data_IF_693176299081
#
_entry.id   IF_693176299081
#
_cell.length_a   1.000
_cell.length_b   1.000
_cell.length_c   1.000
_cell.angle_alpha   90.00
_cell.angle_beta   90.00
_cell.angle_gamma   90.00
#
_symmetry.space_group_name_H-M   'P 1'
#
loop_
_entity.id
_entity.type
_entity.pdbx_description
1 polymer ?
#
# COMPACT_ATOMS: atom_id res chain seq x y z
N UNK A 1 76.81 1.17 -52.52
CA UNK A 1 76.61 1.44 -50.88
C UNK A 1 76.79 2.61 -50.52
N UNK A 2 76.54 2.97 -49.33
CA UNK A 2 76.99 4.30 -48.45
C UNK A 2 77.11 3.69 -47.05
N UNK A 3 77.97 4.06 -46.31
CA UNK A 3 78.55 4.32 -45.20
C UNK A 3 77.81 5.78 -44.44
N UNK A 4 77.20 4.90 -43.41
CA UNK A 4 76.14 5.99 -42.46
C UNK A 4 77.64 6.67 -41.22
N UNK A 5 77.65 7.83 -41.43
CA UNK A 5 79.02 8.86 -40.39
C UNK A 5 78.55 9.11 -39.03
N UNK A 6 77.20 8.39 -38.89
CA UNK A 6 76.49 8.09 -37.40
C UNK A 6 76.48 7.41 -36.48
N UNK A 7 76.30 5.74 -37.50
CA UNK A 7 76.10 4.51 -36.93
C UNK A 7 77.38 3.69 -37.41
N UNK A 8 77.95 4.32 -38.30
CA UNK A 8 79.18 3.44 -39.09
C UNK A 8 78.88 2.60 -40.13
N UNK A 9 77.91 2.39 -40.16
CA UNK A 9 77.56 0.93 -40.92
C UNK A 9 76.98 1.36 -42.65
N UNK A 10 77.52 0.67 -43.46
CA UNK A 10 77.48 0.33 -44.58
C UNK A 10 75.98 -0.20 -45.28
N UNK A 11 75.31 0.89 -45.61
CA UNK A 11 73.92 0.78 -46.18
C UNK A 11 73.58 0.88 -47.75
N UNK A 12 72.56 0.54 -48.21
CA UNK A 12 72.09 0.81 -49.42
C UNK A 12 71.42 2.34 -49.37
N UNK A 13 72.08 2.94 -50.73
CA UNK A 13 71.71 4.37 -50.92
C UNK A 13 70.41 4.40 -50.64
N UNK A 14 69.17 4.18 -50.95
CA UNK A 14 67.80 4.75 -50.50
C UNK A 14 67.37 4.41 -48.71
N UNK A 15 68.58 3.93 -48.49
CA UNK A 15 68.58 4.37 -46.59
C UNK A 15 68.87 5.94 -46.15
N UNK A 16 69.63 6.62 -47.35
CA UNK A 16 69.70 8.20 -46.58
C UNK A 16 68.90 9.01 -47.88
N UNK A 17 68.53 9.94 -47.35
CA UNK A 17 67.88 10.85 -47.96
C UNK A 17 68.41 11.61 -48.66
N UNK A 18 67.66 12.21 -49.95
CA UNK A 18 68.47 13.33 -50.86
C UNK A 18 69.12 14.29 -50.11
N UNK A 19 70.08 15.11 -50.41
CA UNK A 19 70.67 16.70 -49.99
C UNK A 19 71.35 16.74 -51.11
N UNK A 20 70.32 17.74 -51.91
CA UNK A 20 71.11 18.49 -53.25
C UNK A 20 72.71 19.08 -53.05
N UNK A 21 73.28 19.41 -51.73
CA UNK A 21 74.39 20.56 -51.62
C UNK A 21 75.39 19.11 -51.14
N UNK A 22 75.05 17.92 -50.86
CA UNK A 22 76.14 16.92 -51.07
C UNK A 22 76.32 16.38 -52.22
N UNK A 23 78.22 15.94 -52.28
CA UNK A 23 79.00 15.57 -53.39
C UNK A 23 78.05 14.65 -54.33
N UNK A 24 77.54 13.19 -53.78
CA UNK A 24 76.55 12.11 -54.25
C UNK A 24 75.37 12.22 -53.71
N UNK A 25 74.93 13.88 -53.52
CA UNK A 25 73.42 14.10 -53.50
C UNK A 25 72.68 13.30 -52.42
N UNK A 26 73.11 13.21 -51.37
CA UNK A 26 72.72 11.86 -50.35
C UNK A 26 73.25 12.60 -49.04
N UNK A 27 72.37 12.62 -47.89
CA UNK A 27 72.86 12.90 -46.52
C UNK A 27 73.86 11.90 -46.13
N UNK A 28 74.93 12.43 -45.26
CA UNK A 28 76.02 11.32 -44.30
C UNK A 28 75.44 10.41 -43.19
N UNK A 29 73.90 10.71 -42.87
CA UNK A 29 73.53 10.06 -41.72
C UNK A 29 72.13 9.21 -42.24
N UNK A 30 72.31 7.85 -41.78
CA UNK A 30 70.91 7.03 -43.15
C UNK A 30 69.87 7.79 -42.24
N UNK A 31 68.44 7.55 -42.45
CA UNK A 31 67.23 7.97 -42.44
C UNK A 31 66.93 7.66 -41.10
N UNK A 32 67.35 6.12 -40.38
CA UNK A 32 66.90 6.01 -38.90
C UNK A 32 67.65 7.23 -38.05
N UNK A 33 68.90 7.09 -38.41
CA UNK A 33 69.76 7.73 -37.67
C UNK A 33 69.63 9.26 -37.73
N UNK A 34 69.04 9.74 -38.64
CA UNK A 34 69.00 11.23 -38.87
C UNK A 34 67.51 11.45 -37.77
N UNK A 35 66.44 10.61 -37.96
CA UNK A 35 65.29 10.44 -37.33
C UNK A 35 65.12 10.59 -35.83
N UNK A 36 66.07 9.62 -35.38
CA UNK A 36 66.25 9.84 -33.99
C UNK A 36 66.73 10.82 -33.25
N UNK A 37 68.08 11.42 -34.11
CA UNK A 37 68.39 13.22 -33.86
C UNK A 37 67.30 13.85 -33.90
N UNK A 38 65.97 13.89 -34.79
CA UNK A 38 65.28 14.77 -35.00
C UNK A 38 64.48 14.71 -33.60
N UNK A 39 64.08 13.46 -33.67
CA UNK A 39 63.54 13.63 -32.03
C UNK A 39 63.73 13.84 -31.06
N UNK A 40 65.14 13.24 -31.08
CA UNK A 40 65.72 13.92 -29.38
C UNK A 40 65.43 15.01 -29.51
N UNK A 41 65.89 16.16 -30.93
CA UNK A 41 66.24 17.56 -30.85
C UNK A 41 64.69 18.42 -30.66
N UNK A 42 63.25 17.48 -31.58
CA UNK A 42 62.20 18.11 -30.80
C UNK A 42 61.91 17.92 -29.53
N UNK A 43 61.97 16.97 -28.98
CA UNK A 43 61.95 16.50 -27.18
C UNK A 43 62.36 18.02 -26.77
N UNK A 44 64.02 18.18 -26.62
CA UNK A 44 64.58 19.32 -26.22
C UNK A 44 64.11 20.59 -26.42
N UNK A 45 63.66 20.89 -27.50
CA UNK A 45 63.43 21.97 -27.95
C UNK A 45 61.54 22.13 -27.94
N UNK A 46 60.65 21.36 -27.40
CA UNK A 46 59.19 21.28 -27.35
C UNK A 46 58.60 22.30 -27.23
N UNK A 47 59.13 22.94 -26.07
CA UNK A 47 58.22 24.16 -25.69
C UNK A 47 58.44 25.40 -27.00
N UNK A 48 59.71 25.80 -27.31
CA UNK A 48 59.80 26.65 -28.18
C UNK A 48 59.46 25.84 -29.43
N UNK A 49 59.47 25.11 -30.02
CA UNK A 49 58.75 24.75 -31.26
C UNK A 49 57.05 24.84 -30.81
N UNK A 50 56.35 24.25 -29.78
CA UNK A 50 55.06 24.77 -29.17
C UNK A 50 54.75 26.30 -29.54
N UNK A 51 55.43 26.77 -29.01
CA UNK A 51 55.29 28.84 -28.92
C UNK A 51 55.35 28.94 -30.17
N UNK A 52 56.47 28.34 -31.23
CA UNK A 52 57.00 29.00 -32.54
C UNK A 52 55.24 28.72 -33.52
N UNK A 53 55.02 27.21 -33.40
CA UNK A 53 53.79 26.84 -33.96
C UNK A 53 52.74 27.79 -33.65
N UNK A 54 52.56 27.89 -32.64
CA UNK A 54 51.30 28.74 -31.99
C UNK A 54 50.96 29.83 -32.38
N UNK A 55 52.04 30.87 -32.81
CA UNK A 55 52.37 31.91 -33.04
C UNK A 55 52.14 31.87 -34.39
N UNK A 56 52.89 31.03 -35.43
CA UNK A 56 52.59 30.64 -36.70
C UNK A 56 50.98 30.50 -37.38
N UNK A 57 50.34 30.05 -36.37
CA UNK A 57 48.78 29.09 -36.90
C UNK A 57 48.26 30.31 -36.47
N UNK A 58 48.45 31.45 -35.22
CA UNK A 58 47.56 32.66 -35.30
C UNK A 58 47.84 33.60 -36.29
N UNK A 59 48.60 33.99 -36.33
CA UNK A 59 49.51 34.71 -37.40
C UNK A 59 48.81 34.22 -38.80
N UNK A 60 48.86 33.10 -38.69
CA UNK A 60 48.08 32.40 -40.31
C UNK A 60 46.64 32.00 -40.40
N UNK A 61 46.19 31.90 -39.46
CA UNK A 61 45.31 31.39 -39.02
C UNK A 61 43.65 31.48 -40.05
N UNK A 62 43.30 32.77 -40.90
CA UNK A 62 42.57 32.52 -41.88
C UNK A 62 43.27 31.48 -43.34
N UNK A 63 44.53 31.80 -43.53
CA UNK A 63 45.38 30.85 -44.32
C UNK A 63 44.98 29.61 -44.42
N UNK A 64 45.36 28.76 -43.19
CA UNK A 64 44.85 27.56 -42.81
C UNK A 64 43.92 27.66 -42.79
N UNK A 65 42.84 27.88 -42.35
CA UNK A 65 41.21 27.56 -42.29
C UNK A 65 40.62 27.52 -43.82
N UNK A 66 41.53 28.70 -44.77
CA UNK A 66 41.28 28.56 -46.20
C UNK A 66 41.51 27.09 -47.13
N UNK A 67 42.88 26.74 -46.60
CA UNK A 67 43.71 25.57 -46.94
C UNK A 67 42.65 24.21 -46.83
N UNK A 68 42.50 24.60 -45.38
CA UNK A 68 41.54 22.79 -44.55
C UNK A 68 39.89 22.93 -45.33
N UNK A 69 39.70 24.14 -45.61
CA UNK A 69 38.49 24.10 -46.65
C UNK A 69 38.44 23.62 -47.78
N UNK A 70 39.35 24.27 -48.31
CA UNK A 70 39.62 23.07 -49.82
C UNK A 70 39.94 22.16 -49.93
N UNK A 71 40.66 22.01 -49.22
CA UNK A 71 41.07 20.57 -48.90
C UNK A 71 39.79 20.01 -48.56
N UNK A 72 38.82 19.71 -47.36
CA UNK A 72 38.01 19.04 -47.41
C UNK A 72 37.12 19.14 -48.33
N UNK A 73 36.64 20.20 -49.33
CA UNK A 73 35.59 20.15 -49.99
C UNK A 73 36.61 19.54 -51.38
N UNK A 74 38.01 19.43 -51.63
CA UNK A 74 37.92 18.86 -52.99
C UNK A 74 38.12 17.10 -52.71
N UNK A 75 38.48 16.67 -51.24
CA UNK A 75 38.20 15.21 -50.66
C UNK A 75 37.17 15.03 -50.12
N UNK A 76 35.93 15.55 -50.18
CA UNK A 76 34.80 15.34 -49.49
C UNK A 76 34.63 14.04 -49.65
N UNK A 77 34.84 13.15 -50.60
CA UNK A 77 33.92 11.93 -50.69
C UNK A 77 35.07 10.69 -50.14
N UNK A 78 35.94 11.31 -50.48
CA UNK A 78 37.41 10.32 -50.12
C UNK A 78 37.29 10.27 -48.14
N UNK A 79 37.00 11.28 -48.13
CA UNK A 79 36.91 11.73 -46.39
C UNK A 79 35.72 10.62 -46.07
N UNK A 80 34.62 11.03 -46.81
CA UNK A 80 33.08 10.55 -46.29
C UNK A 80 33.38 9.00 -45.95
N UNK A 81 33.96 8.55 -47.42
CA UNK A 81 34.26 6.86 -47.29
C UNK A 81 35.21 6.49 -46.14
N UNK A 82 36.41 7.00 -46.28
CA UNK A 82 37.01 7.49 -44.87
C UNK A 82 36.59 6.79 -43.81
N UNK A 83 35.68 8.00 -43.35
CA UNK A 83 34.69 7.60 -42.07
C UNK A 83 33.72 6.83 -42.07
N UNK A 84 33.05 6.38 -43.04
CA UNK A 84 32.62 5.15 -42.65
C UNK A 84 33.31 4.06 -42.58
N UNK A 85 34.47 3.67 -43.48
CA UNK A 85 35.26 2.73 -43.01
C UNK A 85 35.87 2.61 -41.42
N UNK A 86 36.15 4.12 -41.23
CA UNK A 86 36.90 4.10 -39.62
C UNK A 86 35.60 3.24 -38.86
N UNK A 87 34.51 4.56 -38.86
CA UNK A 87 33.20 4.15 -38.08
C UNK A 87 32.77 2.77 -37.74
N UNK A 88 32.93 2.08 -38.68
CA UNK A 88 32.79 0.51 -39.10
C UNK A 88 33.66 -0.37 -38.40
N UNK A 89 34.75 0.34 -38.82
CA UNK A 89 35.75 -0.69 -38.38
C UNK A 89 36.25 -0.49 -36.34
N UNK A 90 35.79 0.94 -36.21
CA UNK A 90 36.34 1.31 -34.68
C UNK A 90 34.44 1.28 -34.04
N UNK A 91 33.69 0.64 -34.70
CA UNK A 91 32.42 0.68 -33.65
C UNK A 91 32.65 0.30 -32.45
N UNK A 92 33.35 -0.67 -31.93
CA UNK A 92 33.15 -1.63 -30.39
C UNK A 92 34.28 -0.09 -29.46
N UNK A 93 35.28 0.13 -29.97
CA UNK A 93 35.95 1.08 -29.41
C UNK A 93 35.32 2.94 -29.48
N UNK A 94 34.96 3.01 -30.19
CA UNK A 94 33.79 4.39 -30.12
C UNK A 94 32.86 4.31 -29.14
N UNK A 95 32.07 3.08 -28.96
CA UNK A 95 31.04 2.63 -28.09
C UNK A 95 31.56 3.28 -26.52
N UNK A 96 32.74 2.12 -26.36
CA UNK A 96 33.57 2.17 -25.05
C UNK A 96 33.92 3.66 -25.00
N UNK A 97 34.71 4.43 -25.35
CA UNK A 97 34.99 5.97 -25.26
C UNK A 97 33.86 6.61 -24.97
N UNK A 98 32.39 6.29 -26.06
CA UNK A 98 31.32 7.27 -25.27
C UNK A 98 30.79 6.46 -23.99
N UNK A 99 31.22 5.67 -23.50
CA UNK A 99 30.67 5.32 -22.25
C UNK A 99 31.25 5.69 -21.21
N UNK A 100 32.36 5.59 -22.02
CA UNK A 100 33.56 6.26 -20.37
C UNK A 100 33.48 7.54 -20.29
N UNK A 101 32.95 8.32 -21.76
CA UNK A 101 33.22 9.91 -21.32
C UNK A 101 31.62 10.16 -20.83
N UNK A 102 30.49 9.24 -21.02
CA UNK A 102 29.35 9.97 -19.98
C UNK A 102 29.44 9.56 -18.94
N UNK A 103 30.06 8.34 -18.31
CA UNK A 103 30.22 8.40 -16.94
C UNK A 103 31.30 9.37 -16.53
N UNK A 104 32.44 9.79 -16.83
CA UNK A 104 33.36 10.91 -16.47
C UNK A 104 32.46 11.92 -16.22
N UNK A 105 31.55 12.78 -16.89
CA UNK A 105 30.65 13.09 -17.35
C UNK A 105 29.62 13.85 -16.90
N UNK A 106 28.70 12.22 -16.43
CA UNK A 106 27.41 12.13 -15.92
C UNK A 106 26.90 13.26 -15.63
N UNK A 107 27.41 13.74 -13.76
CA UNK A 107 26.96 14.64 -13.48
C UNK A 107 26.36 15.71 -14.08
N UNK A 108 27.48 16.85 -14.84
CA UNK A 108 27.30 17.57 -15.91
C UNK A 108 26.32 17.31 -17.40
N UNK A 109 26.27 16.11 -17.86
CA UNK A 109 25.51 16.00 -18.58
C UNK A 109 23.82 15.59 -17.73
N UNK A 110 23.58 15.41 -17.05
CA UNK A 110 22.60 15.62 -16.35
C UNK A 110 22.28 17.41 -15.87
N UNK A 111 23.31 18.05 -15.17
CA UNK A 111 22.99 19.12 -15.16
C UNK A 111 21.97 20.10 -16.44
N UNK A 112 23.20 19.69 -17.50
CA UNK A 112 22.47 20.75 -18.80
C UNK A 112 21.31 19.86 -18.76
N UNK A 113 20.88 18.76 -18.88
CA UNK A 113 19.59 17.72 -19.62
C UNK A 113 18.39 18.23 -18.68
N UNK A 114 18.91 18.56 -17.08
CA UNK A 114 17.87 19.38 -16.36
C UNK A 114 17.54 21.11 -16.46
N UNK A 115 18.96 21.60 -17.30
CA UNK A 115 18.34 22.91 -17.80
C UNK A 115 16.83 22.60 -19.26
N UNK A 116 17.96 21.95 -20.28
CA UNK A 116 17.35 21.79 -20.99
C UNK A 116 16.06 21.61 -21.00
N UNK A 117 15.56 20.50 -20.09
CA UNK A 117 14.19 19.72 -20.27
C UNK A 117 12.94 20.70 -19.48
N UNK A 118 13.79 21.46 -18.48
CA UNK A 118 13.19 23.17 -17.61
C UNK A 118 13.18 23.55 -18.83
N UNK A 119 13.81 24.37 -19.39
CA UNK A 119 13.36 25.34 -20.82
C UNK A 119 12.21 24.23 -21.73
N UNK A 120 12.33 23.35 -22.08
CA UNK A 120 11.43 22.48 -22.90
C UNK A 120 9.84 22.23 -21.98
N UNK A 121 10.31 21.94 -20.95
CA UNK A 121 8.32 22.31 -20.56
C UNK A 121 8.11 23.61 -20.11
N UNK A 122 9.12 24.15 -20.19
CA UNK A 122 8.18 25.70 -19.82
C UNK A 122 7.86 26.64 -20.70
N UNK A 123 8.43 26.18 -21.79
CA UNK A 123 7.51 26.83 -23.11
C UNK A 123 6.43 26.43 -23.30
N UNK A 124 5.69 27.25 -24.13
CA UNK A 124 3.85 27.64 -23.72
C UNK A 124 3.13 26.38 -24.85
N UNK A 125 3.91 26.20 -25.76
CA UNK A 125 4.03 25.30 -27.10
C UNK A 125 3.91 23.94 -26.62
N UNK A 126 5.34 23.39 -25.98
CA UNK A 126 5.21 22.25 -25.61
C UNK A 126 4.62 22.09 -24.28
N UNK A 127 4.51 22.97 -23.66
CA UNK A 127 3.21 22.57 -22.49
C UNK A 127 2.16 22.09 -22.86
N UNK A 128 1.58 22.82 -23.93
CA UNK A 128 0.12 22.36 -24.51
C UNK A 128 0.12 20.78 -25.11
N UNK A 129 1.62 20.42 -25.54
CA UNK A 129 1.38 19.52 -26.10
C UNK A 129 1.82 17.99 -25.12
N UNK A 130 2.78 18.38 -24.24
CA UNK A 130 2.78 17.23 -22.72
C UNK A 130 1.23 17.69 -21.94
N UNK A 131 0.54 18.79 -22.26
CA UNK A 131 -0.94 18.10 -21.31
C UNK A 131 -1.63 17.58 -22.22
N UNK A 132 -1.87 17.80 -23.83
CA UNK A 132 -2.70 16.88 -24.48
C UNK A 132 -2.09 15.07 -24.37
N UNK A 133 -1.26 15.44 -24.82
CA UNK A 133 -0.51 13.66 -24.48
C UNK A 133 -0.37 13.18 -23.34
N UNK A 134 -0.54 13.78 -22.15
CA UNK A 134 -0.95 13.11 -20.75
C UNK A 134 -2.22 12.70 -20.91
N UNK A 135 -3.34 13.94 -21.22
CA UNK A 135 -4.83 13.47 -21.32
C UNK A 135 -4.79 12.44 -22.05
N UNK A 136 -4.42 11.74 -23.24
CA UNK A 136 -4.12 11.15 -24.16
C UNK A 136 -3.99 9.93 -23.30
N UNK A 137 -2.58 9.62 -23.14
CA UNK A 137 -2.14 8.49 -21.64
C UNK A 137 -3.02 8.13 -20.76
N UNK A 138 -3.53 9.67 -20.16
CA UNK A 138 -4.71 8.97 -19.00
C UNK A 138 -5.73 8.32 -19.60
N UNK A 139 -6.31 8.70 -20.56
CA UNK A 139 -7.70 7.85 -21.21
C UNK A 139 -7.55 6.62 -21.80
N UNK A 140 -6.28 6.45 -22.13
CA UNK A 140 -6.10 5.11 -22.59
C UNK A 140 -6.47 3.94 -21.35
N UNK A 141 -7.48 3.16 -21.74
CA UNK A 141 -7.87 2.34 -21.21
C UNK A 141 -6.99 0.92 -20.17
N UNK A 142 -5.77 1.02 -20.67
CA UNK A 142 -4.64 0.07 -20.23
C UNK A 142 -3.84 1.03 -19.87
N UNK A 143 -3.31 2.06 -19.78
CA UNK A 143 -2.86 2.75 -18.76
C UNK A 143 -3.72 3.46 -17.46
N UNK A 144 -4.83 3.19 -17.58
CA UNK A 144 -5.50 3.74 -16.62
C UNK A 144 -5.86 2.67 -15.44
N UNK A 145 -5.69 1.59 -16.18
CA UNK A 145 -5.73 0.57 -15.10
C UNK A 145 -4.09 0.18 -14.44
N UNK A 146 -3.52 0.30 -15.03
CA UNK A 146 -1.91 0.67 -14.52
C UNK A 146 -1.85 1.81 -13.62
N UNK A 147 -1.89 2.92 -13.80
CA UNK A 147 -1.86 3.80 -12.43
C UNK A 147 -2.76 3.40 -11.53
N UNK A 148 -4.24 2.93 -11.41
CA UNK A 148 -4.90 2.77 -10.31
C UNK A 148 -4.34 1.60 -9.78
N UNK A 149 -3.93 0.71 -10.67
CA UNK A 149 -2.77 -0.52 -10.02
C UNK A 149 -1.79 -0.14 -8.89
N UNK A 150 -1.24 0.39 -9.38
CA UNK A 150 0.37 1.91 -9.29
C UNK A 150 -0.35 2.32 -7.95
N UNK A 151 -1.14 3.22 -7.75
CA UNK A 151 -1.87 4.15 -6.35
C UNK A 151 -2.30 2.94 -5.07
N UNK A 152 -2.74 1.67 -5.66
CA UNK A 152 -2.97 0.87 -4.72
C UNK A 152 -1.33 0.05 -3.86
N UNK A 153 -0.92 -0.18 -4.90
CA UNK A 153 0.24 -0.55 -4.63
C UNK A 153 0.77 0.29 -3.35
N UNK A 154 1.30 1.91 -3.79
CA UNK A 154 1.63 2.77 -3.16
C UNK A 154 0.96 3.14 -1.62
N UNK A 155 0.00 2.69 -1.72
CA UNK A 155 -1.20 2.98 -0.59
C UNK A 155 -0.65 1.93 0.23
N UNK A 156 -0.66 0.33 -0.15
CA UNK A 156 -0.37 -0.44 0.78
C UNK A 156 1.13 -0.56 1.20
N UNK A 157 1.55 -0.27 0.82
CA UNK A 157 3.38 0.07 0.84
C UNK A 157 3.41 1.29 2.41
N UNK A 158 2.95 2.21 1.72
CA UNK A 158 2.73 3.25 2.68
C UNK A 158 1.87 2.55 3.96
N UNK A 159 1.08 2.05 4.14
CA UNK A 159 0.08 1.18 4.84
C UNK A 159 1.13 0.57 5.58
N UNK A 160 1.67 -0.33 4.81
CA UNK A 160 2.80 -1.28 5.91
C UNK A 160 3.73 -0.51 6.48
N UNK A 161 4.53 0.29 5.96
CA UNK A 161 5.55 1.06 6.07
C UNK A 161 5.34 1.64 7.80
N UNK A 162 3.88 2.50 7.45
CA UNK A 162 3.95 2.90 9.05
C UNK A 162 2.86 2.16 9.79
N UNK A 163 2.67 1.34 9.63
CA UNK A 163 1.83 0.22 10.30
C UNK A 163 2.52 0.11 11.76
N UNK A 164 3.70 -0.11 11.93
CA UNK A 164 4.80 -0.40 13.16
C UNK A 164 4.38 0.80 13.65
N UNK A 165 4.99 2.58 13.18
CA UNK A 165 4.91 3.79 13.47
C UNK A 165 3.74 3.61 14.11
N UNK A 166 2.35 4.05 13.53
CA UNK A 166 1.22 3.68 13.82
C UNK A 166 0.83 3.25 15.62
N UNK A 167 0.83 1.73 15.13
CA UNK A 167 1.19 1.12 16.78
C UNK A 167 2.11 1.51 17.65
N UNK A 168 2.90 2.18 17.57
CA UNK A 168 4.49 2.81 18.46
C UNK A 168 3.17 4.06 18.84
N UNK A 169 2.64 4.70 17.95
CA UNK A 169 2.58 6.06 18.46
C UNK A 169 1.25 6.12 19.41
N UNK A 170 0.57 5.17 19.46
CA UNK A 170 -1.20 4.75 19.93
C UNK A 170 -0.40 4.46 21.38
N UNK A 171 0.35 2.95 21.29
CA UNK A 171 1.33 2.82 22.83
C UNK A 171 1.81 3.75 23.97
N UNK A 172 2.81 4.47 23.17
CA UNK A 172 2.95 5.68 23.30
C UNK A 172 2.53 6.73 24.50
N UNK A 173 1.11 7.58 23.27
CA UNK A 173 0.38 8.73 23.33
C UNK A 173 -1.48 8.01 23.95
N UNK A 174 -1.12 6.35 24.33
CA UNK A 174 -3.04 5.96 24.44
C UNK A 174 -3.39 6.73 25.66
N UNK A 175 -3.21 7.09 26.32
CA UNK A 175 -3.64 7.89 27.52
C UNK A 175 -4.01 9.25 27.26
N UNK A 176 -3.15 10.00 26.60
CA UNK A 176 -3.23 11.69 26.02
C UNK A 176 -4.50 10.93 24.88
N UNK A 177 -4.19 10.21 24.12
CA UNK A 177 -5.72 9.99 23.37
C UNK A 177 -7.02 9.55 23.92
N UNK A 178 -6.78 8.72 24.65
CA UNK A 178 -8.17 8.80 25.70
C UNK A 178 -8.71 10.10 26.19
N UNK A 179 -7.70 10.68 26.52
CA UNK A 179 -8.19 12.38 27.75
C UNK A 179 -8.55 12.78 26.65
N UNK A 180 -8.11 13.49 24.96
CA UNK A 180 -8.81 14.20 24.10
C UNK A 180 -10.18 13.77 23.84
N UNK A 181 -9.87 12.16 23.69
CA UNK A 181 -11.38 11.35 23.11
C UNK A 181 -12.80 11.88 24.27
N UNK A 182 -12.65 12.03 25.71
CA UNK A 182 -12.92 12.20 26.71
C UNK A 182 -13.11 13.26 26.51
N UNK A 183 -12.36 14.68 26.31
CA UNK A 183 -12.78 16.20 25.92
C UNK A 183 -13.22 15.96 25.05
N UNK A 184 -13.13 15.61 23.56
CA UNK A 184 -13.70 15.97 22.54
C UNK A 184 -15.53 15.48 22.60
N UNK A 185 -15.92 14.65 23.47
CA UNK A 185 -17.06 13.54 23.95
C UNK A 185 -17.59 14.93 24.80
N UNK A 186 -17.24 15.37 25.43
CA UNK A 186 -18.07 16.49 26.89
C UNK A 186 -18.52 17.44 25.93
N UNK A 187 -17.15 18.46 24.74
CA UNK A 187 -17.62 19.70 24.26
C UNK A 187 -18.93 18.97 23.40
N UNK A 188 -18.60 18.11 22.74
CA UNK A 188 -19.65 17.68 21.62
C UNK A 188 -20.66 16.14 22.16
N UNK A 189 -21.32 16.47 23.00
CA UNK A 189 -21.92 14.81 23.43
C UNK A 189 -23.38 15.32 22.85
N UNK A 190 -23.88 16.43 22.52
CA UNK A 190 -25.05 16.35 21.96
C UNK A 190 -25.41 15.93 20.64
N UNK A 191 -24.37 16.86 19.77
CA UNK A 191 -23.90 15.99 18.64
C UNK A 191 -23.48 14.63 18.38
N UNK A 192 -22.70 14.04 19.19
CA UNK A 192 -22.58 12.67 19.11
C UNK A 192 -23.37 11.78 19.38
N UNK A 193 -25.06 12.30 20.82
CA UNK A 193 -25.67 11.51 20.63
C UNK A 193 -26.64 11.27 19.24
N UNK A 194 -27.00 12.82 18.35
CA UNK A 194 -27.74 12.74 17.94
C UNK A 194 -27.33 11.89 16.22
N UNK A 195 -25.98 11.70 16.40
CA UNK A 195 -25.81 11.04 15.60
C UNK A 195 -25.96 9.81 15.36
N UNK A 196 -25.54 9.01 16.90
CA UNK A 196 -25.80 7.82 17.70
C UNK A 196 -27.13 7.75 16.95
N UNK A 197 -28.33 8.33 17.27
CA UNK A 197 -29.57 8.08 16.95
C UNK A 197 -29.86 8.15 15.28
N UNK A 198 -29.32 9.07 14.57
CA UNK A 198 -29.31 8.39 13.32
C UNK A 198 -29.21 7.83 12.89
N UNK A 199 -27.92 6.96 13.20
CA UNK A 199 -27.14 5.92 12.75
C UNK A 199 -28.07 4.44 13.11
N UNK A 200 -28.16 4.44 14.28
CA UNK A 200 -29.43 3.22 15.06
C UNK A 200 -30.51 3.56 14.42
N UNK A 201 -31.20 4.40 13.78
CA UNK A 201 -32.31 4.56 13.40
C UNK A 201 -32.12 4.23 11.30
N UNK A 202 -31.21 4.14 10.58
CA UNK A 202 -30.25 3.62 9.72
C UNK A 202 -30.85 2.41 9.69
N UNK A 203 -29.85 2.02 10.80
CA UNK A 203 -29.24 0.50 10.68
C UNK A 203 -30.49 -0.03 11.77
N UNK A 204 -31.42 0.20 11.86
CA UNK A 204 -32.15 -0.59 12.79
C UNK A 204 -32.74 -2.25 11.77
N UNK A 205 -32.88 -2.15 11.07
CA UNK A 205 -32.91 -3.44 9.96
C UNK A 205 -31.89 -4.51 10.85
N UNK A 206 -30.42 -3.97 10.38
CA UNK A 206 -29.25 -4.71 10.46
C UNK A 206 -29.85 -5.47 11.81
N UNK A 207 -30.05 -4.80 12.84
CA UNK A 207 -30.16 -5.03 14.61
C UNK A 207 -31.41 -5.82 14.57
N UNK A 208 -32.15 -5.39 14.15
CA UNK A 208 -33.58 -6.46 14.16
C UNK A 208 -33.29 -7.66 13.60
N UNK A 209 -32.44 -7.61 12.64
CA UNK A 209 -32.29 -9.39 11.53
C UNK A 209 -31.38 -9.89 12.42
N UNK A 210 -29.94 -9.44 12.91
CA UNK A 210 -29.61 -9.90 14.15
C UNK A 210 -29.76 -10.53 15.27
N UNK A 211 -31.25 -9.61 15.88
CA UNK A 211 -31.85 -10.24 17.26
C UNK A 211 -32.60 -11.11 16.91
N UNK A 212 -33.55 -11.41 15.58
CA UNK A 212 -34.04 -12.26 15.27
C UNK A 212 -33.70 -13.48 15.14
N UNK A 213 -32.16 -13.67 14.59
CA UNK A 213 -31.09 -14.63 14.29
C UNK A 213 -30.79 -15.00 15.83
N UNK A 214 -30.53 -14.45 16.78
CA UNK A 214 -30.00 -14.89 17.98
C UNK A 214 -31.23 -15.35 18.89
N UNK A 215 -32.00 -14.66 18.91
CA UNK A 215 -33.64 -15.33 19.33
C UNK A 215 -33.66 -16.56 19.30
N UNK A 216 -34.13 -17.01 17.46
CA UNK A 216 -34.14 -18.56 17.25
C UNK A 216 -33.08 -19.50 17.86
N UNK A 217 -31.51 -18.85 17.46
CA UNK A 217 -29.70 -19.63 17.71
C UNK A 217 -29.29 -20.15 18.78
N UNK A 218 -30.02 -19.31 19.86
CA UNK A 218 -29.43 -18.90 21.08
C UNK A 218 -30.87 -19.26 22.25
N UNK A 219 -30.99 -20.70 22.65
CA UNK A 219 -31.86 -21.18 23.79
C UNK A 219 -31.88 -20.25 24.77
N UNK A 220 -30.85 -19.92 25.43
CA UNK A 220 -30.00 -18.91 26.64
C UNK A 220 -30.64 -17.64 26.68
N UNK A 221 -30.45 -16.82 24.87
CA UNK A 221 -31.16 -15.46 24.87
C UNK A 221 -32.64 -15.83 24.51
N UNK A 222 -33.27 -16.38 24.47
CA UNK A 222 -34.13 -17.14 23.97
C UNK A 222 -34.91 -16.94 25.38
N UNK A 223 -34.62 -17.62 26.22
CA UNK A 223 -35.07 -17.75 27.73
C UNK A 223 -35.15 -16.69 28.39
N UNK A 224 -34.12 -16.46 28.74
CA UNK A 224 -34.08 -14.92 29.03
C UNK A 224 -34.78 -13.73 28.77
N UNK A 225 -34.76 -13.44 27.34
CA UNK A 225 -36.22 -12.60 26.57
C UNK A 225 -37.61 -13.10 27.37
N UNK A 226 -37.65 -14.10 27.38
CA UNK A 226 -39.13 -14.90 27.67
C UNK A 226 -39.37 -14.28 29.03
N UNK A 227 -38.27 -14.88 29.77
CA UNK A 227 -38.56 -14.98 31.43
C UNK A 227 -39.07 -13.37 31.72
N UNK A 228 -37.90 -12.64 30.75
CA UNK A 228 -37.96 -10.95 31.36
C UNK A 228 -39.50 -10.54 31.12
N UNK A 229 -40.01 -10.85 29.96
CA UNK A 229 -41.22 -10.60 28.96
C UNK A 229 -42.10 -10.79 30.22
N UNK A 230 -42.22 -12.07 30.53
CA UNK A 230 -43.24 -12.57 31.61
C UNK A 230 -42.96 -11.83 33.27
N UNK A 231 -41.66 -11.78 33.82
CA UNK A 231 -41.62 -10.97 35.03
C UNK A 231 -41.90 -9.30 34.79
N UNK A 232 -41.84 -9.06 33.56
CA UNK A 232 -42.28 -7.83 33.58
C UNK A 232 -44.18 -7.51 33.47
N UNK A 233 -44.31 -8.42 32.63
CA UNK A 233 -46.11 -8.59 32.37
C UNK A 233 -46.54 -8.68 34.06
N UNK A 234 -45.90 -9.20 35.28
CA UNK A 234 -46.15 -9.63 36.47
C UNK A 234 -46.66 -8.27 37.35
N UNK A 235 -45.84 -7.34 36.95
CA UNK A 235 -46.03 -6.19 37.84
C UNK A 235 -46.95 -4.81 36.75
N UNK A 236 -47.67 -4.38 37.65
CA UNK A 236 -48.70 -2.99 37.49
C UNK A 236 -47.39 -2.06 36.81
N UNK A 237 -47.55 -1.27 36.12
CA UNK A 237 -46.71 0.02 36.20
C UNK A 237 -46.33 0.82 37.15
N UNK A 238 -45.01 0.51 37.59
CA UNK A 238 -44.14 1.14 38.93
C UNK A 238 -44.08 0.89 40.39
N UNK A 239 -43.99 -1.00 40.49
CA UNK A 239 -43.21 -1.66 41.43
C UNK A 239 -41.67 -1.99 41.31
N UNK A 240 -40.86 -1.55 40.42
CA UNK A 240 -39.95 -2.86 40.06
C UNK A 240 -38.55 -1.76 40.29
N UNK A 241 -38.14 -3.03 42.05
CA UNK A 241 -36.62 -3.43 42.07
C UNK A 241 -36.01 -4.26 41.57
N UNK A 242 -34.91 -4.25 41.30
CA UNK A 242 -34.08 -5.82 40.45
C UNK A 242 -34.06 -6.09 39.12
N UNK A 243 -33.48 -7.33 38.62
CA UNK A 243 -32.95 -7.85 37.24
C UNK A 243 -33.81 -9.36 37.71
N UNK A 244 -34.99 -9.78 36.63
CA UNK A 244 -35.44 -10.90 36.34
C UNK A 244 -34.56 -12.28 36.91
N UNK A 245 -33.49 -11.99 36.66
CA UNK A 245 -32.44 -13.16 36.71
C UNK A 245 -31.74 -13.15 38.18
N UNK A 246 -32.01 -11.79 39.22
CA UNK A 246 -31.54 -11.75 40.29
C UNK A 246 -32.43 -12.28 41.54
N UNK A 247 -33.78 -12.58 40.68
CA UNK A 247 -34.93 -13.52 41.52
C UNK A 247 -35.18 -14.91 41.32
N UNK A 248 -34.40 -15.53 39.90
CA UNK A 248 -34.70 -17.06 39.46
C UNK A 248 -33.90 -17.88 40.30
N UNK A 249 -32.78 -17.52 41.49
CA UNK A 249 -32.11 -18.29 42.22
C UNK A 249 -31.00 -19.27 41.98
N UNK A 250 -30.61 -19.18 40.37
CA UNK A 250 -30.15 -19.76 39.30
C UNK A 250 -29.71 -18.71 38.15
N UNK A 251 -28.60 -19.40 37.30
CA UNK A 251 -28.45 -18.49 36.47
C UNK A 251 -29.23 -19.27 34.25
N UNK A 252 -29.04 -18.76 33.90
CA UNK A 252 -29.71 -18.57 32.82
C UNK A 252 -29.38 -20.41 32.42
N UNK A 253 -28.17 -20.49 32.24
CA UNK A 253 -27.50 -21.72 31.51
C UNK A 253 -27.78 -23.34 32.39
N UNK A 254 -27.81 -22.92 34.29
CA UNK A 254 -28.41 -23.68 35.10
C UNK A 254 -30.07 -24.18 34.87
N UNK A 255 -30.90 -22.76 34.71
CA UNK A 255 -32.28 -22.76 34.62
C UNK A 255 -32.54 -23.69 33.06
N UNK A 256 -31.71 -23.46 32.30
CA UNK A 256 -32.28 -24.40 31.19
C UNK A 256 -31.96 -25.89 31.43
N UNK A 257 -30.63 -26.02 31.80
CA UNK A 257 -30.64 -27.85 32.47
C UNK A 257 -31.88 -27.91 33.58
N UNK A 258 -32.14 -27.15 34.42
CA UNK A 258 -32.99 -27.81 35.45
C UNK A 258 -34.45 -28.41 34.70
N UNK A 259 -35.08 -27.59 33.11
CA UNK A 259 -36.00 -26.91 32.74
C UNK A 259 -35.65 -28.76 31.56
N UNK A 260 -34.90 -29.10 31.12
CA UNK A 260 -34.40 -29.78 30.58
C UNK A 260 -35.08 -31.29 31.44
N UNK A 261 -34.51 -31.62 32.67
CA UNK A 261 -34.75 -32.62 33.69
C UNK A 261 -36.07 -33.05 34.16
N UNK A 262 -36.76 -31.26 34.00
CA UNK A 262 -38.48 -31.53 34.11
C UNK A 262 -38.98 -31.58 32.77
N UNK A 263 -38.92 -31.98 31.93
CA UNK A 263 -39.22 -32.47 30.61
C UNK A 263 -39.73 -33.66 30.30
N UNK A 264 -41.01 -33.32 29.57
CA UNK A 264 -41.88 -35.08 29.58
C UNK A 264 -41.19 -35.20 27.63
N UNK A 265 -41.40 -36.90 27.54
CA UNK A 265 -40.77 -37.27 26.10
C UNK A 265 -40.87 -36.49 25.14
N UNK A 266 -42.05 -35.55 24.70
CA UNK A 266 -42.85 -34.49 23.55
C UNK A 266 -42.12 -33.49 23.91
N UNK A 267 -41.67 -32.93 25.09
CA UNK A 267 -41.41 -31.59 25.11
C UNK A 267 -39.83 -31.69 24.72
N UNK A 268 -39.14 -30.25 23.95
CA UNK A 268 -38.53 -30.24 23.91
C UNK A 268 -38.31 -28.35 23.16
N UNK A 269 -37.09 -28.20 23.27
CA UNK A 269 -36.84 -26.29 22.97
C UNK A 269 -37.30 -25.59 21.69
N UNK A 270 -37.44 -26.40 20.83
CA UNK A 270 -38.30 -26.58 19.06
C UNK A 270 -39.79 -26.29 19.36
N UNK A 271 -40.24 -26.56 20.63
CA UNK A 271 -41.70 -26.23 20.95
C UNK A 271 -42.58 -25.66 22.27
N UNK A 272 -41.45 -24.88 22.52
CA UNK A 272 -41.79 -23.93 23.67
C UNK A 272 -42.46 -22.53 23.20
N UNK A 273 -43.01 -22.58 24.09
CA UNK A 273 -44.41 -21.64 23.62
C UNK A 273 -45.34 -21.71 22.92
N UNK A 274 -45.14 -22.94 21.88
CA UNK A 274 -46.30 -23.17 20.74
C UNK A 274 -47.55 -23.67 21.34
N UNK A 275 -48.60 -22.71 20.64
CA UNK A 275 -50.21 -23.21 21.01
C UNK A 275 -50.80 -23.54 19.26
N UNK A 276 -51.38 -24.64 19.67
CA UNK A 276 -52.74 -24.99 18.72
C UNK A 276 -54.26 -25.75 19.52
N UNK A 277 -54.04 -25.03 20.17
CA UNK A 277 -55.38 -25.99 21.22
C UNK A 277 -55.55 -27.59 21.57
N UNK A 278 -54.47 -28.15 21.13
CA UNK A 278 -53.87 -29.32 21.36
C UNK A 278 -53.15 -29.83 22.33
N UNK A 279 -53.37 -30.52 23.17
CA UNK A 279 -52.42 -31.23 24.14
C UNK A 279 -51.13 -31.31 23.45
N UNK A 280 -49.75 -31.56 24.36
CA UNK A 280 -48.64 -31.89 23.76
C UNK A 280 -48.09 -31.40 22.28
N UNK A 281 -48.61 -30.20 22.00
CA UNK A 281 -48.20 -29.47 21.15
C UNK A 281 -47.16 -28.52 21.45
N UNK A 282 -47.22 -27.86 22.10
CA UNK A 282 -46.13 -27.34 22.90
C UNK A 282 -46.00 -26.65 24.20
N UNK A 283 -45.20 -26.37 25.15
CA UNK A 283 -44.81 -26.00 26.72
C UNK A 283 -44.87 -24.63 26.73
N UNK A 284 -44.82 -24.37 28.19
CA UNK A 284 -44.68 -23.04 28.37
C UNK A 284 -44.27 -23.05 30.19
N UNK A 285 -43.44 -21.97 29.83
CA UNK A 285 -42.86 -21.61 31.41
C UNK A 285 -44.22 -21.73 32.38
N UNK A 286 -44.58 -22.42 33.36
CA UNK A 286 -45.71 -22.54 34.47
C UNK A 286 -45.16 -22.12 35.76
N UNK A 287 -46.22 -21.26 36.77
CA UNK A 287 -45.52 -20.95 37.96
C UNK A 287 -46.75 -22.41 39.01
N UNK A 288 -45.71 -23.05 39.39
CA UNK A 288 -46.35 -23.98 40.18
C UNK A 288 -47.53 -23.74 41.32
N UNK A 289 -47.00 -22.82 42.08
CA UNK A 289 -47.88 -22.04 42.97
C UNK A 289 -47.93 -20.50 42.08
N UNK A 290 -49.71 -20.50 41.84
CA UNK A 290 -49.69 -19.07 40.73
C UNK A 290 -49.52 -18.02 41.12
N UNK A 291 -49.06 -16.64 40.26
CA UNK A 291 -48.78 -15.68 40.68
C UNK A 291 -49.77 -15.01 41.84
N UNK A 292 -50.75 -14.81 41.61
CA UNK A 292 -52.25 -14.69 42.27
C UNK A 292 -51.89 -14.86 43.72
N UNK A 293 -51.65 -15.76 43.82
CA UNK A 293 -51.38 -16.59 45.66
C UNK A 293 -50.40 -15.51 46.15
N UNK A 294 -48.97 -14.79 45.38
CA UNK A 294 -48.30 -14.50 45.94
C UNK A 294 -48.38 -12.72 46.54
N UNK A 295 -47.82 -11.73 47.12
CA UNK A 295 -47.96 -10.75 47.56
C UNK A 295 -46.99 -10.12 46.81
N UNK A 296 -47.16 -9.37 45.63
CA UNK A 296 -45.67 -8.80 44.55
C UNK A 296 -46.05 -7.23 44.73
N UNK A 297 -46.24 -7.06 46.54
CA UNK A 297 -45.67 -6.04 46.80
C UNK A 297 -44.35 -6.05 47.65
N UNK A 298 -44.49 -7.42 47.70
CA UNK A 298 -42.90 -7.83 48.72
C UNK A 298 -42.11 -8.43 48.16
N UNK A 299 -40.56 -7.78 48.07
CA UNK A 299 -39.68 -8.44 47.69
C UNK A 299 -39.68 -9.65 47.66
N UNK A 300 -39.38 -10.59 48.79
CA UNK A 300 -39.61 -11.69 49.54
C UNK A 300 -40.41 -12.73 48.55
N UNK A 301 -42.06 -12.38 48.67
CA UNK A 301 -42.94 -12.96 48.10
C UNK A 301 -42.68 -13.24 46.02
N UNK A 302 -41.83 -11.75 46.00
CA UNK A 302 -41.29 -11.82 44.36
C UNK A 302 -40.60 -12.93 43.97
N UNK A 303 -39.28 -12.79 44.93
CA UNK A 303 -38.40 -14.20 45.30
C UNK A 303 -38.80 -15.20 44.71
N UNK A 304 -39.57 -15.60 45.97
CA UNK A 304 -40.17 -17.21 46.00
C UNK A 304 -41.59 -17.10 45.02
N UNK A 305 -42.03 -16.11 44.25
CA UNK A 305 -42.95 -16.18 43.32
C UNK A 305 -41.50 -16.74 41.77
N UNK A 306 -40.42 -16.26 41.58
CA UNK A 306 -39.79 -16.01 40.52
C UNK A 306 -38.74 -17.25 40.81
N UNK A 307 -38.45 -17.76 41.81
CA UNK A 307 -37.46 -18.61 41.57
C UNK A 307 -37.48 -19.78 41.21
N UNK A 308 -36.93 -20.83 40.55
CA UNK A 308 -36.54 -22.02 39.91
C UNK A 308 -37.09 -23.01 40.42
N UNK A 309 -37.48 -23.30 41.58
CA UNK A 309 -38.12 -24.23 42.19
C UNK A 309 -39.91 -23.67 42.44
N UNK A 310 -40.43 -22.27 42.07
CA UNK A 310 -41.58 -22.64 41.53
C UNK A 310 -42.08 -22.84 39.78
N UNK A 311 -40.88 -23.03 39.15
CA UNK A 311 -41.09 -22.57 37.86
C UNK A 311 -41.41 -23.94 37.19
N UNK A 312 -41.86 -24.07 36.05
CA UNK A 312 -42.08 -25.79 35.59
C UNK A 312 -42.41 -25.82 33.78
N UNK A 313 -42.23 -26.62 32.93
CA UNK A 313 -42.31 -26.83 31.82
C UNK A 313 -43.83 -27.79 32.27
N UNK A 314 -45.21 -26.85 31.84
CA UNK A 314 -46.28 -27.80 31.40
C UNK A 314 -46.79 -27.39 29.89
N UNK A 315 -47.66 -28.28 29.68
CA UNK A 315 -48.14 -28.44 28.22
C UNK A 315 -48.94 -27.11 28.26
N UNK A 316 -49.06 -26.28 27.08
CA UNK A 316 -49.69 -25.22 26.73
C UNK A 316 -50.97 -24.82 27.47
N UNK A 317 -51.56 -26.19 26.60
CA UNK A 317 -53.21 -26.42 27.00
C UNK A 317 -53.35 -26.74 27.85
N UNK A 318 -52.72 -27.12 28.80
CA UNK A 318 -52.79 -27.13 30.21
C UNK A 318 -52.91 -26.05 31.22
N UNK A 319 -52.17 -25.08 31.18
CA UNK A 319 -51.29 -23.90 31.57
C UNK A 319 -52.19 -22.77 30.89
N UNK A 320 -52.56 -23.25 30.24
CA UNK A 320 -53.53 -21.86 29.41
C UNK A 320 -54.69 -22.11 29.65
N UNK A 321 -55.68 -23.38 29.64
CA UNK A 321 -57.08 -23.63 29.81
C UNK A 321 -57.54 -24.27 30.89
N UNK A 322 -56.64 -25.44 31.25
CA UNK A 322 -57.44 -26.26 32.70
C UNK A 322 -56.84 -25.97 33.43
N UNK A 323 -55.07 -25.04 34.08
CA UNK A 323 -54.88 -24.97 35.37
C UNK A 323 -55.30 -23.42 35.66
N UNK A 324 -56.00 -22.48 34.62
CA UNK A 324 -56.31 -21.43 35.12
C UNK A 324 -57.30 -21.33 35.86
N UNK A 325 -56.83 -21.02 37.04
CA UNK A 325 -57.77 -21.30 38.25
C UNK A 325 -57.98 -22.24 39.13
N UNK A 326 -56.91 -23.51 38.89
CA UNK A 326 -56.61 -24.94 39.89
C UNK A 326 -55.69 -24.23 40.71
N UNK A 327 -56.00 -24.76 41.72
CA UNK A 327 -54.59 -24.75 42.83
C UNK A 327 -54.74 -25.85 44.32
N UNK A 328 -53.88 -26.99 44.44
CA UNK A 328 -53.16 -27.33 44.21
C UNK A 328 -53.22 -28.16 42.83
N UNK A 329 -52.58 -27.85 41.56
CA UNK A 329 -52.79 -28.55 40.33
C UNK A 329 -51.69 -29.44 40.13
N UNK A 330 -52.29 -31.13 40.45
CA UNK A 330 -51.19 -32.00 40.25
C UNK A 330 -50.97 -32.54 39.05
N UNK A 331 -49.55 -32.23 38.48
CA UNK A 331 -49.28 -32.97 36.98
C UNK A 331 -49.68 -34.50 37.04
N UNK A 332 -50.74 -35.17 36.11
CA UNK A 332 -50.14 -36.11 35.94
C UNK A 332 -48.95 -36.53 35.25
N UNK A 333 -48.64 -37.68 35.44
CA UNK A 333 -47.10 -37.57 35.22
C UNK A 333 -47.44 -38.96 33.72
#
# INVERSE_FOLDING_TARGET
MKTCSKCKIKKRKEKFSKKASSKDGLNGWCKNCNSESIKKWRIKNKAHIDSYTKNYNNKNERLIKQRKKHYREKNKDDIKIYMKKYRTENKAQIKQSKKEYREKNIEKIRAYDRIKNKEYRNNPNNKEIIKAYNIEYRSNPINKKRIAENQKLRQKEFLTKNKDYNKDYYKKNGEIIKLLAIEYYRNNKEKVKMNVRKYAKKNRHKRNKRETLRYKTDIKHHLSVKLRNYFRASFKKNLKSGKMIDYLGMTIPEFKVYLENNFENWMSWNNIGLYNGKFNYGWDIDHIKPLSLFDLTKEEEIKKAWHYSNLQPLCGKTNREVKRNIYPFKKNH
#
